data_IF_091750058948
#
_entry.id   IF_091750058948
#
_cell.length_a   1.000
_cell.length_b   1.000
_cell.length_c   1.000
_cell.angle_alpha   90.00
_cell.angle_beta   90.00
_cell.angle_gamma   90.00
#
_symmetry.space_group_name_H-M   'P 1'
#
loop_
_entity.id
_entity.type
_entity.pdbx_description
1 polymer ?
#
# COMPACT_ATOMS: atom_id res chain seq x y z
N UNK A 1 10.21 -1.36 21.78
CA UNK A 1 9.31 -0.17 21.39
C UNK A 1 9.23 -0.44 19.97
N UNK A 2 8.11 -1.35 19.63
CA UNK A 2 7.57 -1.38 18.23
C UNK A 2 5.99 -0.41 18.19
N UNK A 3 6.48 0.55 17.21
CA UNK A 3 5.06 1.53 16.83
C UNK A 3 5.17 1.68 15.82
N UNK A 4 4.40 0.48 15.62
CA UNK A 4 3.88 0.55 14.32
C UNK A 4 2.15 -0.53 13.87
N UNK A 5 1.38 -0.20 14.95
CA UNK A 5 0.51 -0.87 15.16
C UNK A 5 -0.65 -1.23 13.99
N UNK A 6 -0.58 0.70 13.22
CA UNK A 6 -1.83 0.52 12.30
C UNK A 6 -1.44 -0.45 11.01
N UNK A 7 -0.19 -0.46 10.41
CA UNK A 7 -0.07 -1.08 8.94
C UNK A 7 0.14 -2.89 9.33
N UNK A 8 0.25 -3.07 10.70
CA UNK A 8 0.30 -4.75 10.84
C UNK A 8 -1.19 -5.07 10.84
N UNK A 9 -2.21 -4.12 11.27
CA UNK A 9 -3.49 -4.56 10.96
C UNK A 9 -4.14 -4.98 9.49
N UNK A 10 -3.80 -4.44 8.78
CA UNK A 10 -3.98 -4.35 7.15
C UNK A 10 -3.76 -5.42 6.82
N UNK A 11 -2.63 -5.97 7.06
CA UNK A 11 -2.11 -7.29 6.24
C UNK A 11 -3.05 -8.69 7.12
N UNK A 12 -3.40 -8.66 8.53
CA UNK A 12 -3.97 -9.81 9.23
C UNK A 12 -5.46 -9.20 9.14
N UNK A 13 -6.29 -8.44 8.66
CA UNK A 13 -7.09 -8.00 8.26
C UNK A 13 -7.88 -8.68 7.02
N UNK A 14 -6.52 -8.90 5.78
CA UNK A 14 -7.08 -9.26 4.88
C UNK A 14 -6.84 -10.86 4.82
N UNK A 15 -6.44 -11.37 5.72
CA UNK A 15 -6.70 -12.62 5.80
C UNK A 15 -7.62 -13.50 6.53
N UNK A 16 -8.16 -12.49 7.37
CA UNK A 16 -8.55 -12.79 8.51
C UNK A 16 -10.36 -12.54 8.34
N UNK A 17 -10.10 -11.82 7.52
CA UNK A 17 -11.35 -11.57 6.06
C UNK A 17 -11.74 -12.69 5.22
N UNK A 18 -10.71 -13.69 5.30
CA UNK A 18 -10.87 -14.76 3.90
C UNK A 18 -11.65 -15.82 4.90
N UNK A 19 -11.92 -15.63 6.13
CA UNK A 19 -12.94 -16.08 6.96
C UNK A 19 -14.66 -15.86 6.91
N UNK A 20 -14.66 -16.34 5.44
CA UNK A 20 -15.96 -17.22 4.96
C UNK A 20 -15.97 -15.39 3.51
N UNK A 21 -16.52 -16.10 2.33
CA UNK A 21 -17.34 -15.34 1.34
C UNK A 21 -16.67 -14.42 0.51
N UNK A 22 -15.66 -14.13 0.66
CA UNK A 22 -14.97 -12.80 0.08
C UNK A 22 -14.57 -13.25 -1.41
N UNK A 23 -13.77 -14.08 -1.28
CA UNK A 23 -12.85 -15.11 -2.75
C UNK A 23 -13.96 -16.01 -3.10
N UNK A 24 -14.44 -15.93 -4.52
CA UNK A 24 -14.90 -16.54 -5.29
C UNK A 24 -14.14 -18.03 -5.19
N UNK A 25 -14.66 -18.94 -5.59
CA UNK A 25 -13.94 -20.89 -5.83
C UNK A 25 -13.05 -20.55 -7.10
N UNK A 26 -11.90 -21.02 -6.93
CA UNK A 26 -10.67 -20.72 -7.85
C UNK A 26 -10.39 -19.67 -8.21
N UNK A 27 -10.20 -18.87 -6.82
CA UNK A 27 -10.06 -17.49 -6.52
C UNK A 27 -8.22 -17.23 -6.52
N UNK A 28 -7.91 -15.80 -6.92
CA UNK A 28 -6.47 -15.54 -6.02
C UNK A 28 -6.73 -14.72 -5.06
N UNK A 29 -5.75 -14.80 -3.63
CA UNK A 29 -5.83 -13.45 -2.81
C UNK A 29 -3.92 -13.28 -3.22
N UNK A 30 -3.80 -11.94 -3.18
CA UNK A 30 -2.32 -11.55 -3.45
C UNK A 30 -2.22 -10.43 -1.75
N UNK A 31 -0.69 -10.64 -1.41
CA UNK A 31 -0.36 -10.45 -0.28
C UNK A 31 0.40 -9.47 -1.00
N UNK A 32 0.52 -8.01 -0.25
CA UNK A 32 1.10 -6.77 -0.94
C UNK A 32 1.34 -6.13 0.05
N UNK A 33 1.00 -6.30 1.47
CA UNK A 33 1.14 -5.58 2.55
C UNK A 33 2.42 -6.31 3.16
N UNK A 34 2.88 -5.74 4.12
CA UNK A 34 4.03 -6.31 5.03
C UNK A 34 3.80 -6.28 7.01
N UNK A 35 3.28 -7.66 6.83
CA UNK A 35 2.43 -7.78 8.38
C UNK A 35 3.18 -8.12 9.36
N UNK A 36 2.88 -9.00 10.20
CA UNK A 36 3.97 -9.03 11.28
C UNK A 36 4.72 -10.57 10.70
N UNK A 37 5.52 -11.05 11.13
CA UNK A 37 6.51 -12.33 11.12
C UNK A 37 5.75 -13.87 10.79
N UNK A 38 4.56 -13.91 11.75
CA UNK A 38 3.55 -14.62 11.79
C UNK A 38 2.74 -14.45 11.50
N UNK A 39 1.72 -15.10 10.67
CA UNK A 39 -0.16 -15.02 10.85
C UNK A 39 -0.42 -16.57 10.72
N UNK A 40 -1.84 -16.41 11.20
CA UNK A 40 -2.45 -17.81 11.09
C UNK A 40 -3.63 -17.75 9.71
N UNK A 41 -3.37 -18.81 8.72
CA UNK A 41 -4.17 -18.78 7.42
C UNK A 41 -5.06 -20.22 7.65
N UNK A 42 -6.32 -19.79 7.54
CA UNK A 42 -7.41 -21.10 7.05
C UNK A 42 -6.70 -21.98 5.63
N UNK A 43 -5.84 -22.30 5.93
CA UNK A 43 -5.37 -23.29 4.62
C UNK A 43 -6.29 -24.53 4.27
N UNK A 44 -7.38 -25.07 5.48
CA UNK A 44 -8.63 -26.20 4.66
C UNK A 44 -9.63 -25.53 3.56
N UNK A 45 -10.01 -24.10 4.36
CA UNK A 45 -10.70 -23.54 3.66
C UNK A 45 -10.50 -23.09 2.35
N UNK A 46 -9.29 -22.29 2.18
CA UNK A 46 -8.71 -22.77 0.80
C UNK A 46 -8.11 -23.70 -0.01
N UNK A 47 -8.13 -24.74 0.48
CA UNK A 47 -8.02 -26.09 -0.19
C UNK A 47 -9.18 -26.31 -0.79
N UNK A 48 -10.17 -26.06 -0.04
CA UNK A 48 -11.52 -26.62 -0.17
C UNK A 48 -12.21 -25.76 -1.52
N UNK A 49 -11.88 -24.33 -1.84
CA UNK A 49 -12.24 -23.33 -2.28
C UNK A 49 -11.29 -23.43 -3.56
N UNK A 50 -10.10 -24.39 -3.68
CA UNK A 50 -9.04 -24.18 -4.89
C UNK A 50 -8.40 -22.76 -4.52
N UNK A 51 -8.53 -21.99 -3.71
CA UNK A 51 -7.62 -20.41 -3.84
C UNK A 51 -6.15 -20.39 -3.82
N UNK A 52 -6.03 -19.68 -5.11
CA UNK A 52 -4.69 -19.09 -5.23
C UNK A 52 -3.97 -17.86 -4.14
N UNK A 53 -2.96 -18.55 -3.20
CA UNK A 53 -2.40 -17.29 -2.33
C UNK A 53 -0.72 -16.96 -2.88
N UNK A 54 -0.91 -15.73 -3.18
CA UNK A 54 0.61 -14.93 -3.78
C UNK A 54 0.77 -14.09 -2.86
N UNK A 55 2.52 -13.94 -2.52
CA UNK A 55 3.38 -13.00 -2.55
C UNK A 55 3.63 -12.12 -3.83
N UNK A 56 3.27 -11.16 -3.56
CA UNK A 56 3.56 -9.78 -4.10
C UNK A 56 4.79 -8.85 -3.60
N UNK A 57 6.06 -8.86 -4.27
CA UNK A 57 7.08 -8.26 -3.66
C UNK A 57 7.44 -7.03 -5.02
N UNK A 58 6.66 -5.12 -4.52
CA UNK A 58 7.21 -4.41 -5.21
C UNK A 58 6.48 -4.39 -6.84
N UNK A 59 7.44 -4.61 -7.41
CA UNK A 59 7.51 -4.95 -8.94
C UNK A 59 8.40 -5.38 -9.78
N UNK A 60 7.64 -5.92 -11.24
CA UNK A 60 8.65 -6.00 -12.08
C UNK A 60 8.42 -6.34 -13.02
N UNK A 61 8.55 -5.43 -14.59
CA UNK A 61 8.44 -5.06 -15.76
C UNK A 61 7.24 -4.39 -16.17
N UNK A 62 6.77 -3.46 -15.27
CA UNK A 62 5.24 -2.65 -15.12
C UNK A 62 5.30 -1.60 -15.34
N UNK A 63 6.68 -0.39 -15.28
CA UNK A 63 6.58 0.45 -15.13
C UNK A 63 6.39 1.31 -16.39
N UNK A 64 6.13 0.98 -17.61
CA UNK A 64 5.52 0.94 -19.13
C UNK A 64 4.50 1.14 -19.12
N UNK A 65 3.56 0.29 -18.93
CA UNK A 65 1.97 0.13 -18.34
C UNK A 65 1.83 1.09 -17.36
N UNK A 66 2.72 1.29 -15.73
CA UNK A 66 2.27 2.48 -15.81
C UNK A 66 1.94 3.83 -16.03
N UNK A 67 3.33 4.10 -16.54
CA UNK A 67 3.03 5.43 -17.70
C UNK A 67 1.95 5.60 -18.49
N UNK A 68 1.70 4.51 -19.33
CA UNK A 68 0.93 4.67 -20.34
C UNK A 68 -0.62 4.63 -19.54
N UNK A 69 -1.37 4.00 -18.47
CA UNK A 69 -2.36 4.32 -18.02
C UNK A 69 -2.30 5.36 -17.71
N UNK A 70 -1.36 6.49 -16.67
CA UNK A 70 -1.19 8.25 -16.38
C UNK A 70 -1.13 8.69 -17.58
N UNK A 71 -0.31 8.84 -18.39
CA UNK A 71 -0.03 9.81 -19.74
C UNK A 71 -1.94 9.57 -20.69
N UNK A 72 -2.23 8.36 -20.63
CA UNK A 72 -4.03 8.28 -21.50
C UNK A 72 -4.94 8.86 -20.16
N UNK A 73 -5.04 9.21 -19.18
CA UNK A 73 -5.44 9.65 -18.40
C UNK A 73 -6.46 8.54 -17.87
N UNK A 74 -6.63 7.65 -18.37
CA UNK A 74 -7.46 6.27 -17.72
C UNK A 74 -6.96 5.78 -16.18
N UNK A 75 -5.79 6.29 -15.41
CA UNK A 75 -5.39 6.31 -13.80
C UNK A 75 -5.02 8.31 -13.66
N UNK A 76 -5.79 8.74 -12.82
CA UNK A 76 -5.50 9.92 -12.02
C UNK A 76 -4.79 9.41 -10.66
N UNK A 77 -3.30 9.81 -10.43
CA UNK A 77 -2.74 9.58 -9.26
C UNK A 77 -2.65 10.74 -8.55
N UNK A 78 -3.35 11.82 -9.28
CA UNK A 78 -3.30 13.08 -8.70
C UNK A 78 -3.81 13.14 -7.28
N UNK A 79 -4.98 12.96 -6.97
CA UNK A 79 -5.67 12.74 -5.39
C UNK A 79 -5.17 12.36 -4.55
N UNK A 80 -3.91 10.98 -5.09
CA UNK A 80 -3.58 10.24 -3.78
C UNK A 80 -2.37 11.25 -2.99
N UNK A 81 -1.97 12.50 -4.19
CA UNK A 81 -1.06 13.29 -2.99
C UNK A 81 -2.32 14.42 -2.00
N UNK A 82 -1.92 14.08 -1.12
CA UNK A 82 -2.62 14.87 0.25
C UNK A 82 -1.22 15.71 0.92
N UNK A 83 -0.14 16.04 1.20
CA UNK A 83 0.40 16.95 1.32
C UNK A 83 2.01 17.32 0.55
N UNK A 84 1.94 18.39 0.59
CA UNK A 84 3.84 19.11 0.08
C UNK A 84 4.59 19.33 0.87
N UNK A 85 5.85 19.32 1.14
CA UNK A 85 6.65 20.11 1.92
C UNK A 85 7.82 20.28 1.12
N UNK A 86 8.73 21.68 1.22
CA UNK A 86 9.79 22.23 0.70
C UNK A 86 10.61 21.53 1.21
N UNK A 87 12.17 20.77 0.95
CA UNK A 87 13.28 19.86 1.45
C UNK A 87 13.57 20.17 3.01
N UNK A 88 13.28 21.78 3.07
CA UNK A 88 13.76 22.32 4.31
C UNK A 88 12.58 21.69 5.71
N UNK A 89 11.39 21.73 4.74
CA UNK A 89 10.86 21.28 6.14
C UNK A 89 10.34 19.45 6.17
N UNK A 90 11.46 18.69 5.90
CA UNK A 90 11.60 17.29 5.60
C UNK A 90 11.21 16.27 6.80
N UNK A 91 11.44 16.95 7.90
CA UNK A 91 11.34 16.34 9.61
C UNK A 91 9.88 16.68 9.79
N UNK A 92 8.94 18.02 9.46
CA UNK A 92 7.61 18.02 9.48
C UNK A 92 6.91 17.22 8.26
N UNK A 93 7.34 16.43 7.40
CA UNK A 93 7.46 16.33 6.30
C UNK A 93 6.45 14.39 6.73
N UNK A 94 7.64 13.64 7.46
CA UNK A 94 8.03 12.64 8.20
C UNK A 94 7.11 12.45 9.57
N UNK A 95 6.80 13.95 10.25
CA UNK A 95 5.97 13.33 11.87
C UNK A 95 4.19 13.96 10.80
N UNK A 96 4.18 14.54 9.78
CA UNK A 96 2.70 14.22 9.27
C UNK A 96 2.42 13.01 8.45
N UNK A 97 3.38 12.22 8.11
CA UNK A 97 3.51 10.28 7.75
C UNK A 97 2.98 9.70 8.95
N UNK A 98 3.59 10.23 10.15
CA UNK A 98 3.81 9.19 11.24
C UNK A 98 2.27 9.34 12.03
N UNK A 99 2.08 10.49 12.05
CA UNK A 99 0.66 10.74 13.15
C UNK A 99 -0.46 10.55 12.75
N UNK A 100 -0.76 10.45 11.46
CA UNK A 100 -2.12 10.00 10.40
C UNK A 100 -2.66 11.12 10.61
N UNK A 101 -2.17 12.41 11.08
CA UNK A 101 -3.13 13.69 11.41
C UNK A 101 -3.11 14.49 10.12
N UNK A 102 -4.84 14.47 9.90
CA UNK A 102 -5.02 15.24 8.70
C UNK A 102 -5.57 14.69 7.52
N UNK A 103 -5.12 13.19 7.52
CA UNK A 103 -5.77 12.33 6.74
C UNK A 103 -4.56 11.98 5.66
N UNK A 104 -3.31 11.86 5.75
CA UNK A 104 -2.10 11.63 5.08
C UNK A 104 -2.36 10.38 4.13
N UNK A 105 -2.06 10.65 2.85
CA UNK A 105 -2.46 9.34 2.34
C UNK A 105 -1.19 9.33 1.28
N UNK A 106 -0.45 10.14 0.60
CA UNK A 106 1.10 10.26 -0.26
C UNK A 106 1.63 11.72 0.11
N UNK A 107 2.51 12.01 1.38
CA UNK A 107 3.05 12.76 1.18
C UNK A 107 4.44 12.85 0.32
N UNK A 108 4.32 14.03 -0.35
CA UNK A 108 5.71 14.50 -1.50
C UNK A 108 6.71 15.59 -0.76
N UNK A 109 7.90 15.39 -0.82
CA UNK A 109 8.72 16.07 -0.96
C UNK A 109 9.98 16.93 -1.87
N UNK A 110 9.43 18.20 -1.97
CA UNK A 110 9.64 18.76 -3.62
C UNK A 110 11.11 18.95 -3.21
N UNK A 111 12.08 18.88 -4.02
CA UNK A 111 13.58 18.93 -3.62
C UNK A 111 14.13 19.83 -5.30
N UNK A 112 13.04 20.39 -5.54
CA UNK A 112 13.81 21.53 -6.89
C UNK A 112 14.13 22.18 -6.03
N UNK A 113 15.40 22.17 -6.12
CA UNK A 113 16.34 23.68 -5.21
C UNK A 113 16.24 24.84 -5.93
N UNK A 114 15.81 25.83 -5.03
CA UNK A 114 16.03 27.39 -5.07
C UNK A 114 16.34 27.46 -6.55
N UNK A 115 16.18 27.86 -7.65
CA UNK A 115 16.46 27.88 -8.81
C UNK A 115 15.98 29.76 -9.06
N UNK A 116 15.43 30.69 -7.97
CA UNK A 116 15.59 31.88 -8.12
C UNK A 116 15.82 32.42 -6.85
N UNK A 117 17.22 32.80 -6.97
CA UNK A 117 18.21 33.82 -6.26
C UNK A 117 19.14 34.23 -7.53
#
# INVERSE_FOLDING_TARGET
MSRYPCEQQQTTANIERSKNDVTRQGGCVALVGMGPPEIKVPLIDAGVKEIDIRGVFRYANCYPTAIELISTGRVNVKPLITHRFPLEEAERAFETTQSDAGGAVKVIIDCTLLQDK
#
